data_IF_550781674203
#
_entry.id   IF_550781674203
#
_cell.length_a   1.000
_cell.length_b   1.000
_cell.length_c   1.000
_cell.angle_alpha   90.00
_cell.angle_beta   90.00
_cell.angle_gamma   90.00
#
_symmetry.space_group_name_H-M   'P 1'
#
loop_
_entity.id
_entity.type
_entity.pdbx_description
1 polymer ?
#
# COMPACT_ATOMS: atom_id res chain seq x y z
N UNK A 1 -33.63 37.48 -65.22
CA UNK A 1 -33.22 37.24 -63.92
C UNK A 1 -34.20 36.79 -63.20
N UNK A 2 -33.58 35.58 -61.78
CA UNK A 2 -34.88 34.98 -61.25
C UNK A 2 -35.10 33.38 -61.61
N UNK A 3 -34.59 32.74 -61.77
CA UNK A 3 -35.10 31.00 -61.37
C UNK A 3 -34.38 30.14 -61.11
N UNK A 4 -32.97 30.49 -61.68
CA UNK A 4 -31.81 29.55 -61.38
C UNK A 4 -31.16 29.19 -60.35
N UNK A 5 -31.61 30.11 -59.58
CA UNK A 5 -30.54 30.11 -57.90
C UNK A 5 -31.57 29.10 -56.43
N UNK A 6 -32.45 28.85 -56.86
CA UNK A 6 -33.96 28.63 -55.24
C UNK A 6 -33.29 27.02 -55.33
N UNK A 7 -32.79 26.10 -56.37
CA UNK A 7 -33.14 25.01 -56.60
C UNK A 7 -31.32 24.41 -56.18
N UNK A 8 -30.43 25.31 -56.55
CA UNK A 8 -29.56 24.57 -56.01
C UNK A 8 -29.23 24.66 -54.37
N UNK A 9 -29.65 26.12 -54.17
CA UNK A 9 -29.51 26.10 -52.61
C UNK A 9 -30.21 24.91 -51.60
N UNK A 10 -31.47 24.79 -52.00
CA UNK A 10 -32.35 23.75 -51.82
C UNK A 10 -31.24 22.38 -51.61
N UNK A 11 -30.69 22.13 -52.60
CA UNK A 11 -30.05 20.43 -52.38
C UNK A 11 -28.32 20.81 -51.42
N UNK A 12 -27.92 21.98 -51.44
CA UNK A 12 -27.07 22.08 -50.70
C UNK A 12 -27.54 21.89 -49.26
N UNK A 13 -28.27 22.74 -48.80
CA UNK A 13 -28.99 22.19 -47.46
C UNK A 13 -29.26 20.96 -47.24
N UNK A 14 -29.96 20.29 -48.34
CA UNK A 14 -29.99 18.91 -47.80
C UNK A 14 -28.61 17.95 -47.74
N UNK A 15 -27.74 18.23 -48.68
CA UNK A 15 -26.34 17.58 -48.31
C UNK A 15 -25.49 18.16 -47.06
N UNK A 16 -25.95 19.63 -46.71
CA UNK A 16 -25.40 20.00 -45.61
C UNK A 16 -26.41 19.11 -44.10
N UNK A 17 -27.77 19.38 -44.18
CA UNK A 17 -28.34 18.04 -43.36
C UNK A 17 -27.44 16.89 -43.78
N UNK A 18 -27.76 16.38 -44.45
CA UNK A 18 -27.02 14.47 -44.60
C UNK A 18 -26.09 14.61 -44.32
N UNK A 19 -24.94 15.40 -43.87
CA UNK A 19 -23.53 15.34 -43.82
C UNK A 19 -23.75 15.88 -42.19
N UNK A 20 -24.37 16.35 -41.45
CA UNK A 20 -24.34 16.98 -40.31
C UNK A 20 -25.39 15.51 -39.34
N UNK A 21 -26.12 15.05 -40.17
CA UNK A 21 -26.76 13.57 -39.62
C UNK A 21 -26.03 12.58 -39.67
N UNK A 22 -24.37 12.41 -39.99
CA UNK A 22 -24.06 10.94 -39.74
C UNK A 22 -23.05 10.84 -38.66
N UNK A 23 -22.87 12.22 -37.51
CA UNK A 23 -22.08 12.10 -36.45
C UNK A 23 -23.01 11.69 -35.08
N UNK A 24 -23.86 10.63 -34.97
CA UNK A 24 -24.55 10.06 -34.25
C UNK A 24 -23.51 9.46 -33.52
N UNK A 25 -22.24 9.75 -33.07
CA UNK A 25 -21.20 9.49 -32.27
C UNK A 25 -22.33 8.06 -30.94
N UNK A 26 -22.62 7.24 -31.46
CA UNK A 26 -22.60 5.94 -30.08
C UNK A 26 -21.37 6.10 -29.25
N UNK A 27 -21.77 7.10 -28.54
CA UNK A 27 -20.55 7.33 -27.19
C UNK A 27 -21.00 5.44 -26.41
N UNK A 28 -20.21 4.73 -26.62
CA UNK A 28 -20.35 3.48 -26.12
C UNK A 28 -19.61 3.64 -24.92
N UNK A 29 -20.26 3.51 -23.59
CA UNK A 29 -19.65 4.05 -22.44
C UNK A 29 -19.05 2.81 -22.25
N UNK A 30 -17.56 3.17 -22.22
CA UNK A 30 -16.86 2.02 -22.14
C UNK A 30 -16.76 1.72 -20.61
N UNK A 31 -17.08 0.27 -20.21
CA UNK A 31 -17.11 0.22 -19.14
C UNK A 31 -16.15 0.24 -18.29
N UNK A 32 -15.56 1.06 -17.36
CA UNK A 32 -14.48 0.97 -16.93
C UNK A 32 -14.02 -0.17 -16.68
N UNK A 33 -12.79 -0.91 -16.72
CA UNK A 33 -12.48 -2.67 -15.95
C UNK A 33 -12.55 -2.38 -14.42
N UNK A 34 -13.53 -3.78 -14.02
CA UNK A 34 -13.39 -3.70 -12.47
C UNK A 34 -12.30 -4.60 -11.62
N UNK A 35 -11.25 -3.47 -11.06
CA UNK A 35 -10.20 -3.37 -10.63
C UNK A 35 -10.31 -3.67 -9.16
N UNK A 36 -9.73 -5.16 -8.92
CA UNK A 36 -9.30 -4.90 -6.70
C UNK A 36 -8.26 -4.36 -6.55
N UNK A 37 -7.96 -3.52 -5.87
CA UNK A 37 -6.74 -2.91 -5.23
C UNK A 37 -6.39 -3.47 -3.75
N UNK A 38 -5.78 -3.80 -3.41
CA UNK A 38 -4.96 -4.11 -2.18
C UNK A 38 -3.38 -3.41 -1.84
N UNK A 39 -3.41 -3.11 -0.83
CA UNK A 39 -2.41 -2.66 -0.30
C UNK A 39 -1.88 -2.57 1.26
N UNK A 40 -0.69 -3.24 1.56
CA UNK A 40 -0.60 -3.54 2.61
C UNK A 40 0.15 -2.41 3.53
N UNK A 41 -0.37 -1.76 4.64
CA UNK A 41 0.05 -0.77 4.77
C UNK A 41 1.07 -0.88 6.70
N UNK A 42 2.10 -0.65 6.88
CA UNK A 42 2.73 -0.61 7.82
C UNK A 42 2.10 0.11 9.14
N UNK A 43 2.43 -0.19 10.62
CA UNK A 43 1.56 0.71 11.54
C UNK A 43 2.06 1.89 11.87
N UNK A 44 3.12 2.45 11.79
CA UNK A 44 4.29 3.55 11.65
C UNK A 44 4.44 4.71 10.46
N UNK A 45 4.84 5.33 10.58
CA UNK A 45 4.61 6.90 10.19
C UNK A 45 6.55 6.39 9.00
N UNK A 46 6.19 6.87 7.87
CA UNK A 46 7.23 6.91 6.60
C UNK A 46 8.64 7.29 7.23
N UNK A 47 9.41 6.60 6.41
CA UNK A 47 10.78 6.72 6.86
C UNK A 47 11.49 7.25 5.69
N UNK A 48 12.53 8.33 6.06
CA UNK A 48 13.21 8.93 4.83
C UNK A 48 13.87 7.81 4.04
N UNK A 49 14.37 8.29 2.81
CA UNK A 49 14.76 7.10 1.59
C UNK A 49 16.11 6.96 1.97
N UNK A 50 16.31 8.29 2.32
CA UNK A 50 18.45 8.77 2.16
C UNK A 50 18.30 8.26 3.40
N UNK A 51 17.92 8.08 4.46
CA UNK A 51 18.42 7.14 5.99
C UNK A 51 18.21 5.66 5.67
N UNK A 52 17.36 5.68 5.16
CA UNK A 52 17.53 4.40 4.47
C UNK A 52 18.55 3.76 3.93
N UNK A 53 19.06 4.50 2.92
CA UNK A 53 19.85 4.30 1.64
C UNK A 53 21.32 4.25 2.82
N UNK A 54 21.59 4.97 3.63
CA UNK A 54 22.75 4.67 4.56
C UNK A 54 22.51 3.45 5.23
N UNK A 55 21.44 3.31 5.80
CA UNK A 55 21.53 2.02 6.75
C UNK A 55 21.52 0.71 6.08
N UNK A 56 20.60 0.69 4.59
CA UNK A 56 21.30 -0.55 3.54
C UNK A 56 22.74 -0.69 3.55
N UNK A 57 23.52 0.84 3.24
CA UNK A 57 24.91 0.73 3.13
C UNK A 57 25.62 0.24 4.16
N UNK A 58 25.55 0.48 5.26
CA UNK A 58 25.96 0.36 6.73
C UNK A 58 25.36 -1.40 7.05
N UNK A 59 25.24 -1.57 6.35
CA UNK A 59 24.85 -3.66 6.67
C UNK A 59 25.78 -4.34 6.28
N UNK A 60 26.03 -3.85 4.55
CA UNK A 60 27.31 -4.56 3.92
C UNK A 60 28.18 -4.12 5.18
N UNK A 61 28.84 -2.93 4.81
CA UNK A 61 30.46 -2.70 5.27
C UNK A 61 29.73 -1.17 6.39
N UNK A 62 30.51 -1.33 7.41
CA UNK A 62 30.22 -0.09 8.20
C UNK A 62 31.19 1.25 7.97
N UNK A 63 31.69 1.07 7.12
CA UNK A 63 32.28 2.71 6.23
C UNK A 63 31.68 3.02 5.32
N UNK A 64 31.07 2.54 4.80
CA UNK A 64 30.06 2.60 3.36
C UNK A 64 29.32 3.71 4.14
N UNK A 65 28.67 3.71 4.89
CA UNK A 65 27.94 4.59 5.60
C UNK A 65 28.52 6.44 5.65
N UNK A 66 29.61 6.40 6.11
CA UNK A 66 30.36 7.59 6.41
C UNK A 66 30.93 7.88 5.08
N UNK A 67 31.37 7.02 4.36
CA UNK A 67 31.71 7.47 2.82
C UNK A 67 30.46 8.14 2.14
N UNK A 68 29.27 7.56 2.00
CA UNK A 68 27.60 7.92 1.43
C UNK A 68 27.48 9.18 1.70
N UNK A 69 27.50 9.33 3.69
CA UNK A 69 27.36 10.87 3.99
C UNK A 69 28.42 12.01 3.83
N UNK A 70 29.43 11.72 3.56
CA UNK A 70 29.97 12.51 2.81
C UNK A 70 30.05 13.13 1.32
N UNK A 71 29.45 12.20 0.77
CA UNK A 71 29.49 12.17 -0.82
C UNK A 71 28.40 13.13 -0.75
N UNK A 72 27.28 12.69 0.00
CA UNK A 72 26.07 13.49 -0.17
C UNK A 72 25.93 14.67 0.52
N UNK A 73 26.75 14.91 1.30
CA UNK A 73 26.80 16.48 1.80
C UNK A 73 27.77 17.36 0.79
N UNK A 74 29.06 16.60 0.06
CA UNK A 74 30.30 17.50 -0.69
C UNK A 74 28.87 17.62 -2.28
N UNK A 75 27.92 16.63 -2.66
CA UNK A 75 27.38 16.95 -3.69
C UNK A 75 26.24 17.98 -3.28
N UNK A 76 25.94 18.45 -2.38
CA UNK A 76 24.68 19.06 -1.77
C UNK A 76 25.38 20.64 -1.79
N UNK A 77 26.41 21.04 -2.42
CA UNK A 77 26.59 22.29 -2.02
C UNK A 77 27.08 22.53 -3.97
N UNK A 78 27.05 21.59 -4.88
CA UNK A 78 27.34 21.12 -6.31
C UNK A 78 26.38 21.19 -7.25
N UNK A 79 25.06 20.59 -6.65
CA UNK A 79 24.24 20.28 -8.26
C UNK A 79 22.26 20.94 -7.81
N UNK A 80 22.23 21.76 -8.80
CA UNK A 80 20.85 23.15 -8.73
C UNK A 80 19.47 21.60 -8.26
N UNK A 81 18.81 22.37 -7.15
CA UNK A 81 17.95 21.53 -6.79
C UNK A 81 16.66 20.85 -7.51
N UNK A 82 16.38 19.87 -8.42
CA UNK A 82 15.64 18.99 -9.18
C UNK A 82 14.40 18.87 -7.19
N UNK A 83 13.41 19.70 -7.34
CA UNK A 83 13.00 19.84 -5.99
C UNK A 83 11.65 18.13 -6.62
N UNK A 84 12.04 17.34 -7.34
CA UNK A 84 10.64 16.43 -7.25
C UNK A 84 11.33 15.48 -6.46
N UNK A 85 10.68 14.25 -5.75
CA UNK A 85 11.19 13.13 -4.88
C UNK A 85 11.61 12.29 -5.95
N UNK A 86 11.25 12.05 -7.27
CA UNK A 86 11.54 11.55 -7.89
C UNK A 86 13.18 11.28 -8.23
N UNK A 87 13.52 13.03 -8.52
CA UNK A 87 14.89 13.10 -8.68
C UNK A 87 15.50 13.03 -7.39
N UNK A 88 15.18 12.90 -6.34
CA UNK A 88 15.89 12.91 -5.41
C UNK A 88 16.23 11.57 -5.09
N UNK A 89 15.52 10.70 -5.28
CA UNK A 89 15.67 8.61 -5.33
C UNK A 89 16.78 8.74 -6.35
N UNK A 90 16.68 9.22 -7.42
CA UNK A 90 17.50 9.11 -8.60
C UNK A 90 18.89 9.44 -7.65
N UNK A 91 19.01 10.18 -7.46
CA UNK A 91 20.31 10.91 -6.60
C UNK A 91 20.93 10.09 -5.73
N UNK A 92 20.31 9.73 -4.90
CA UNK A 92 20.02 9.23 -3.78
C UNK A 92 20.93 7.46 -4.23
N UNK A 93 20.06 6.85 -5.41
CA UNK A 93 20.11 6.00 -5.80
C UNK A 93 22.04 6.23 -6.53
N UNK A 94 22.06 6.53 -7.53
CA UNK A 94 23.32 7.17 -8.18
C UNK A 94 24.30 7.35 -7.37
N UNK A 95 24.39 7.97 -5.90
CA UNK A 95 25.56 7.93 -4.93
C UNK A 95 25.71 6.64 -4.67
N UNK A 96 24.51 5.79 -3.71
CA UNK A 96 25.02 4.89 -3.65
C UNK A 96 25.32 3.41 -4.27
N UNK A 97 25.09 3.34 -5.79
CA UNK A 97 25.53 2.31 -6.62
C UNK A 97 26.66 2.86 -6.79
N UNK A 98 27.38 4.33 -6.88
CA UNK A 98 28.91 4.62 -6.66
C UNK A 98 29.84 3.90 -5.81
N UNK A 99 29.30 3.53 -4.74
CA UNK A 99 29.90 2.87 -3.64
C UNK A 99 29.73 0.98 -3.58
N UNK A 100 29.75 0.85 -4.36
CA UNK A 100 28.96 -0.66 -4.71
C UNK A 100 29.52 -1.71 -5.75
N UNK A 101 29.27 -2.75 -5.84
CA UNK A 101 29.50 -3.26 -6.76
C UNK A 101 28.38 -3.61 -8.18
N UNK A 102 28.51 -3.71 -9.15
CA UNK A 102 26.96 -4.10 -9.63
C UNK A 102 25.63 -4.82 -9.62
N UNK A 103 26.08 -5.96 -9.07
CA UNK A 103 25.34 -6.88 -8.22
C UNK A 103 24.82 -6.53 -6.90
N UNK A 104 25.55 -5.59 -6.02
CA UNK A 104 24.98 -5.19 -5.00
C UNK A 104 24.52 -3.86 -5.01
N UNK A 105 24.63 -3.39 -6.23
CA UNK A 105 23.55 -2.00 -6.67
C UNK A 105 22.76 -2.20 -7.18
N UNK A 106 22.12 -3.48 -7.80
CA UNK A 106 21.15 -3.86 -7.85
C UNK A 106 20.22 -4.26 -6.96
N UNK A 107 20.61 -4.65 -5.95
CA UNK A 107 20.11 -4.98 -4.59
C UNK A 107 20.05 -4.21 -3.75
N UNK A 108 20.51 -3.55 -3.78
CA UNK A 108 20.77 -2.23 -2.92
C UNK A 108 19.43 -1.32 -3.40
N UNK A 109 19.02 -0.96 -4.49
CA UNK A 109 18.09 -0.41 -5.71
C UNK A 109 16.78 -0.91 -5.41
N UNK A 110 16.94 -2.53 -5.22
CA UNK A 110 15.47 -3.33 -4.68
C UNK A 110 15.27 -3.48 -3.00
N UNK A 111 16.59 -3.59 -2.58
CA UNK A 111 16.47 -3.55 -0.62
C UNK A 111 15.80 -1.69 -0.42
N UNK A 112 15.69 -0.92 -1.39
CA UNK A 112 15.37 0.19 -0.82
C UNK A 112 14.17 0.31 -1.30
N UNK A 113 13.59 0.26 -2.17
CA UNK A 113 11.96 -0.16 -3.48
C UNK A 113 11.06 -1.11 -2.36
N UNK A 114 11.94 -1.99 -1.81
CA UNK A 114 11.29 -2.62 -0.62
C UNK A 114 11.32 -2.48 0.56
N UNK A 115 11.74 -1.40 0.86
CA UNK A 115 11.78 -0.64 1.98
C UNK A 115 12.20 -1.44 3.30
N UNK A 116 13.08 -2.49 2.97
CA UNK A 116 13.67 -3.43 4.21
C UNK A 116 14.66 -2.89 5.21
N UNK A 117 15.12 -1.50 5.15
CA UNK A 117 15.52 -1.10 6.20
C UNK A 117 14.98 -0.10 7.17
N UNK A 118 12.87 0.43 6.41
CA UNK A 118 12.66 0.76 7.56
C UNK A 118 12.46 0.50 9.14
N UNK A 119 12.45 -0.80 9.08
CA UNK A 119 11.80 -1.15 10.96
C UNK A 119 13.34 -0.43 11.51
N UNK A 120 14.67 -0.94 11.42
CA UNK A 120 15.80 0.11 11.82
C UNK A 120 15.47 1.26 12.17
N UNK A 121 15.51 2.24 11.18
CA UNK A 121 15.24 3.43 11.27
C UNK A 121 13.75 3.40 12.56
N UNK A 122 12.64 2.67 12.79
CA UNK A 122 11.75 2.99 13.32
C UNK A 122 12.20 2.76 14.87
N UNK A 123 13.57 1.56 14.94
CA UNK A 123 13.92 0.95 16.21
C UNK A 123 14.92 2.65 16.74
N UNK A 124 15.59 3.01 15.82
CA UNK A 124 16.13 4.76 16.05
C UNK A 124 15.40 5.71 16.88
N UNK A 125 14.24 5.81 15.94
CA UNK A 125 13.33 6.49 16.53
C UNK A 125 13.12 6.23 18.34
N UNK A 126 12.78 5.41 18.69
CA UNK A 126 11.72 4.93 19.60
C UNK A 126 13.20 4.81 20.69
N UNK A 127 14.69 4.19 20.64
CA UNK A 127 15.66 5.01 21.29
C UNK A 127 15.53 6.39 21.36
N UNK A 128 15.59 7.43 20.40
CA UNK A 128 15.62 8.55 20.34
C UNK A 128 14.95 9.06 21.69
N UNK A 129 13.12 8.33 21.57
CA UNK A 129 12.16 8.98 21.96
C UNK A 129 12.51 8.80 23.40
N UNK A 130 13.22 7.42 24.01
CA UNK A 130 13.66 6.99 25.35
C UNK A 130 14.74 7.69 25.82
N UNK A 131 15.74 8.06 25.05
CA UNK A 131 16.96 8.99 25.39
C UNK A 131 16.28 10.47 25.48
N UNK A 132 15.54 10.92 24.94
CA UNK A 132 14.88 12.65 25.35
C UNK A 132 14.06 12.70 26.57
N UNK A 133 12.98 11.27 26.81
CA UNK A 133 12.22 11.07 28.13
C UNK A 133 12.88 11.05 29.42
N UNK A 134 14.40 10.25 28.84
CA UNK A 134 14.80 9.90 30.30
C UNK A 134 15.73 10.77 30.86
N UNK A 135 16.17 12.23 30.13
CA UNK A 135 16.57 13.30 30.63
C UNK A 135 15.38 14.54 30.97
N UNK A 136 15.30 14.74 32.34
CA UNK A 136 14.44 15.83 32.57
C UNK A 136 15.07 17.45 31.67
N UNK A 137 14.29 17.61 30.53
CA UNK A 137 14.46 19.40 30.42
C UNK A 137 13.62 20.45 31.07
N UNK A 138 14.75 20.68 31.97
CA UNK A 138 14.55 22.46 32.72
C UNK A 138 13.40 23.17 31.96
N UNK A 139 11.99 22.76 31.85
CA UNK A 139 10.77 23.55 31.68
C UNK A 139 10.79 24.57 31.13
N UNK A 140 10.61 24.25 29.62
CA UNK A 140 10.38 25.47 28.76
C UNK A 140 8.87 26.04 28.82
N UNK A 141 8.60 26.42 29.78
CA UNK A 141 7.74 27.58 29.91
C UNK A 141 6.67 27.48 29.31
N UNK A 142 5.20 27.63 29.90
CA UNK A 142 3.89 28.51 29.98
C UNK A 142 3.93 29.17 28.90
N UNK A 143 2.59 28.74 28.24
CA UNK A 143 1.42 29.63 27.48
C UNK A 143 1.53 30.34 28.36
N UNK A 144 1.52 31.61 28.53
CA UNK A 144 1.16 32.79 28.94
C UNK A 144 -0.17 33.23 28.29
N UNK A 145 -1.77 32.76 28.74
CA UNK A 145 -2.80 33.12 28.68
C UNK A 145 -3.02 33.56 29.74
N UNK A 146 -3.10 35.16 29.93
CA UNK A 146 -3.96 35.19 31.50
C UNK A 146 -4.96 35.18 31.75
N UNK A 147 -5.14 34.91 32.78
CA UNK A 147 -6.59 35.21 33.65
C UNK A 147 -5.92 34.27 34.92
N UNK A 148 -6.08 34.93 36.35
CA UNK A 148 -5.89 34.48 37.30
C UNK A 148 -6.99 34.24 38.07
N UNK A 149 -6.76 32.58 38.44
CA UNK A 149 -7.39 31.84 39.68
C UNK A 149 -6.40 31.28 40.50
N UNK A 150 -5.87 30.99 41.70
CA UNK A 150 -5.17 30.00 42.57
C UNK A 150 -5.98 28.75 42.83
N UNK A 151 -5.53 27.98 42.37
CA UNK A 151 -6.07 26.74 42.81
C UNK A 151 -4.76 25.63 42.91
N UNK A 152 -4.72 25.64 44.13
CA UNK A 152 -3.39 24.56 44.53
C UNK A 152 -4.16 23.13 44.11
N UNK A 153 -3.49 22.00 43.08
CA UNK A 153 -3.70 20.63 43.32
C UNK A 153 -2.11 19.86 43.47
N UNK A 154 -2.03 19.17 44.00
CA UNK A 154 -1.07 18.53 43.89
C UNK A 154 -0.10 17.79 43.13
N UNK A 155 0.75 17.57 43.44
CA UNK A 155 2.08 16.58 42.45
C UNK A 155 0.98 15.86 42.34
N UNK A 156 1.06 15.38 41.25
CA UNK A 156 1.68 13.61 40.28
C UNK A 156 2.25 14.07 39.40
N UNK A 157 3.72 13.52 39.84
CA UNK A 157 4.93 13.34 39.05
C UNK A 157 4.72 11.88 38.12
N UNK A 158 2.90 11.54 37.41
CA UNK A 158 3.68 10.93 35.85
C UNK A 158 4.85 10.80 35.70
N UNK A 159 6.04 10.21 35.58
CA UNK A 159 6.75 10.17 34.85
C UNK A 159 5.88 9.07 33.78
N UNK A 160 5.25 9.73 32.18
CA UNK A 160 5.08 9.34 31.37
C UNK A 160 5.84 8.39 30.68
N UNK A 161 5.70 7.26 31.15
CA UNK A 161 6.46 6.56 30.27
C UNK A 161 6.00 6.36 29.27
N UNK A 162 6.63 6.33 28.18
CA UNK A 162 6.47 6.12 27.05
C UNK A 162 5.32 4.92 26.55
N UNK A 163 4.18 5.20 25.97
CA UNK A 163 3.12 4.02 25.63
C UNK A 163 3.38 3.49 24.84
N UNK A 164 3.25 1.96 25.46
CA UNK A 164 3.70 1.03 24.29
C UNK A 164 3.12 1.33 22.88
N UNK A 165 2.22 1.38 23.02
CA UNK A 165 1.28 1.66 22.02
C UNK A 165 1.59 2.91 20.77
N UNK A 166 2.62 3.74 21.13
CA UNK A 166 2.68 4.96 20.28
C UNK A 166 4.05 4.12 19.63
N UNK A 167 3.74 3.38 18.82
CA UNK A 167 5.20 2.69 18.14
C UNK A 167 4.99 3.78 16.61
N UNK A 168 6.08 4.16 16.10
CA UNK A 168 5.81 5.10 15.25
C UNK A 168 5.68 6.16 14.57
N UNK A 169 5.36 7.03 16.04
CA UNK A 169 5.19 8.94 15.63
C UNK A 169 6.99 8.96 15.90
N UNK A 170 7.18 10.27 14.91
CA UNK A 170 8.05 10.90 15.32
C UNK A 170 8.41 11.69 16.22
N UNK A 171 9.88 11.46 17.07
CA UNK A 171 9.97 12.44 17.95
C UNK A 171 10.14 13.39 18.10
N UNK A 172 9.10 14.21 19.34
CA UNK A 172 9.65 16.26 18.99
C UNK A 172 10.91 16.46 19.51
N UNK A 173 11.69 17.24 19.22
CA UNK A 173 12.63 17.80 19.20
C UNK A 173 12.44 19.07 19.91
N UNK A 174 13.23 19.14 21.66
CA UNK A 174 13.23 20.47 22.44
C UNK A 174 14.05 21.80 21.74
N UNK A 175 12.94 22.77 21.71
CA UNK A 175 13.60 23.91 21.36
C UNK A 175 14.01 24.14 19.90
N UNK A 176 13.24 23.59 19.20
CA UNK A 176 13.10 23.35 17.37
C UNK A 176 14.57 22.83 17.02
N UNK A 177 15.76 22.61 17.68
CA UNK A 177 16.91 21.97 17.34
C UNK A 177 16.44 20.86 16.54
N UNK A 178 17.27 20.21 15.92
CA UNK A 178 17.24 19.01 14.75
C UNK A 178 18.15 17.77 15.09
N UNK A 179 18.64 18.05 15.97
CA UNK A 179 20.01 17.02 16.28
C UNK A 179 20.26 17.62 17.39
N UNK A 180 20.97 16.59 18.29
CA UNK A 180 21.42 16.16 19.19
C UNK A 180 22.75 15.33 19.74
N UNK A 181 23.08 15.45 20.71
CA UNK A 181 24.23 14.49 20.89
C UNK A 181 24.54 13.76 22.55
N UNK A 182 23.78 12.35 22.51
CA UNK A 182 23.67 11.75 23.76
C UNK A 182 25.23 10.83 23.55
N UNK A 183 25.67 11.36 25.29
CA UNK A 183 26.90 10.86 25.16
C UNK A 183 26.79 9.96 26.69
N UNK A 184 25.16 9.48 27.29
CA UNK A 184 25.17 8.36 28.43
C UNK A 184 24.84 9.17 29.25
N UNK A 185 25.66 10.18 29.87
CA UNK A 185 25.68 11.16 30.96
C UNK A 185 24.39 12.84 30.90
N UNK A 186 24.98 13.36 29.39
CA UNK A 186 24.38 14.58 28.96
C UNK A 186 23.75 14.65 27.81
N UNK A 187 22.92 15.42 27.56
CA UNK A 187 22.37 15.68 26.23
C UNK A 187 23.17 16.80 25.68
N UNK A 188 23.81 16.76 24.42
CA UNK A 188 23.77 18.63 23.81
C UNK A 188 23.00 18.43 22.69
N UNK A 189 22.37 19.88 22.43
CA UNK A 189 21.65 20.38 21.75
C UNK A 189 22.23 21.61 20.95
N UNK A 190 23.21 22.04 21.68
CA UNK A 190 23.92 23.63 20.71
C UNK A 190 25.26 22.56 20.91
N UNK A 191 26.44 22.98 19.36
CA UNK A 191 27.27 22.73 19.00
C UNK A 191 28.06 23.74 20.50
N UNK A 192 28.24 24.41 20.84
CA UNK A 192 29.08 25.14 21.29
C UNK A 192 28.89 24.92 22.86
N UNK A 193 27.96 24.27 23.52
CA UNK A 193 28.12 22.93 24.42
C UNK A 193 29.03 22.08 24.27
N UNK A 194 28.52 21.19 23.02
CA UNK A 194 29.41 19.88 22.33
C UNK A 194 30.84 20.56 23.12
N UNK A 195 31.38 21.50 21.96
CA UNK A 195 32.58 22.25 21.67
C UNK A 195 33.59 22.27 22.96
N UNK A 196 32.51 22.75 24.09
CA UNK A 196 33.00 23.21 25.57
C UNK A 196 33.88 21.74 26.20
N UNK A 197 32.51 20.72 25.97
CA UNK A 197 32.89 19.83 26.10
C UNK A 197 34.01 19.22 25.75
N UNK A 198 33.98 19.18 24.65
CA UNK A 198 35.08 18.18 23.53
C UNK A 198 36.66 19.17 23.77
N UNK A 199 36.72 20.34 24.58
CA UNK A 199 37.77 21.11 24.74
C UNK A 199 38.20 21.19 23.20
N UNK A 200 37.40 21.60 22.38
CA UNK A 200 37.96 21.58 21.21
C UNK A 200 37.45 23.08 20.07
N UNK A 201 38.54 23.94 19.30
CA UNK A 201 37.99 25.23 19.14
C UNK A 201 37.37 25.24 17.64
N UNK A 202 37.41 24.08 16.74
CA UNK A 202 36.99 23.93 15.67
C UNK A 202 35.54 23.44 15.26
N UNK A 203 35.37 24.49 14.55
CA UNK A 203 33.97 24.34 13.72
C UNK A 203 32.67 23.78 14.30
N UNK A 204 31.30 24.78 12.99
CA UNK A 204 30.35 25.03 14.24
C UNK A 204 28.78 23.80 13.38
N UNK A 205 29.55 22.68 12.89
CA UNK A 205 28.57 21.49 12.66
C UNK A 205 28.57 20.38 13.35
N UNK A 206 28.11 19.69 13.95
CA UNK A 206 28.15 18.12 14.92
C UNK A 206 28.89 17.47 14.14
N UNK A 207 28.78 17.15 12.92
CA UNK A 207 29.33 15.70 12.34
C UNK A 207 30.84 16.32 12.08
N UNK A 208 31.21 17.13 11.84
CA UNK A 208 32.41 17.55 11.39
C UNK A 208 33.49 17.64 12.46
N UNK A 209 33.00 17.96 13.34
CA UNK A 209 33.83 18.12 14.83
C UNK A 209 33.65 16.69 15.70
N UNK A 210 32.67 15.80 15.57
CA UNK A 210 32.43 14.81 15.75
C UNK A 210 33.35 13.88 15.57
N UNK A 211 33.70 14.17 13.81
CA UNK A 211 34.67 13.11 13.23
C UNK A 211 35.94 12.93 13.16
N UNK A 212 36.04 14.52 13.66
CA UNK A 212 37.61 15.22 13.84
C UNK A 212 38.16 13.96 15.36
N UNK A 213 37.13 14.65 16.64
CA UNK A 213 37.42 14.15 17.22
C UNK A 213 37.71 12.44 17.85
N UNK A 214 36.98 11.62 16.56
CA UNK A 214 37.12 10.56 16.53
C UNK A 214 38.23 9.81 15.79
N UNK A 215 38.47 10.53 14.82
CA UNK A 215 39.84 10.43 13.75
C UNK A 215 41.16 10.59 15.00
N UNK A 216 41.25 11.78 15.78
CA UNK A 216 42.25 11.38 16.97
C UNK A 216 41.84 10.79 18.01
N UNK A 217 40.93 9.66 18.37
CA UNK A 217 41.04 8.46 19.46
C UNK A 217 40.26 9.27 20.25
N UNK A 218 39.63 10.16 20.63
CA UNK A 218 39.62 10.87 21.80
C UNK A 218 38.00 10.71 22.60
N UNK A 219 37.10 10.46 20.78
CA UNK A 219 35.87 9.64 21.13
C UNK A 219 35.20 8.92 20.30
N UNK A 220 34.61 7.57 21.10
CA UNK A 220 33.70 6.97 19.50
C UNK A 220 32.28 7.30 19.24
N UNK A 221 32.56 7.93 17.85
CA UNK A 221 30.86 8.51 17.47
C UNK A 221 30.35 7.45 16.49
N UNK A 222 29.23 7.46 16.82
CA UNK A 222 28.28 6.31 16.63
C UNK A 222 26.98 7.68 16.00
N UNK A 223 26.39 7.48 15.06
CA UNK A 223 25.19 8.56 14.76
C UNK A 223 24.25 7.16 14.39
N UNK A 224 23.15 7.73 14.85
CA UNK A 224 22.18 7.31 15.17
C UNK A 224 20.79 7.75 14.09
N UNK A 225 20.44 7.83 12.87
CA UNK A 225 19.59 8.57 12.31
C UNK A 225 18.43 9.06 12.46
N UNK A 226 17.67 9.59 12.69
CA UNK A 226 15.95 9.82 12.93
C UNK A 226 15.66 11.46 12.73
N UNK A 227 14.79 11.43 11.90
CA UNK A 227 14.04 12.69 11.25
C UNK A 227 13.08 13.07 12.55
N UNK A 228 13.28 13.88 13.42
CA UNK A 228 12.15 14.58 14.30
C UNK A 228 11.38 15.49 13.39
N UNK A 229 10.07 15.40 14.23
CA UNK A 229 8.78 16.06 13.29
C UNK A 229 9.08 17.95 13.40
N UNK A 230 8.63 18.28 12.81
CA UNK A 230 9.15 19.93 12.56
C UNK A 230 10.64 20.17 12.20
N UNK A 231 11.70 18.91 11.40
CA UNK A 231 12.77 19.38 11.32
C UNK A 231 12.88 19.07 9.83
N UNK A 232 11.46 18.61 9.17
CA UNK A 232 11.39 18.59 7.65
C UNK A 232 11.81 19.72 6.75
N UNK A 233 11.57 21.14 7.22
CA UNK A 233 12.29 22.08 6.34
C UNK A 233 13.84 22.72 6.64
N UNK A 234 14.16 22.08 7.41
CA UNK A 234 15.94 22.22 7.56
C UNK A 234 16.32 20.60 7.17
N UNK A 235 16.31 20.09 6.47
CA UNK A 235 16.67 18.88 6.34
C UNK A 235 16.91 18.67 4.52
N UNK A 236 16.19 19.62 4.59
CA UNK A 236 16.30 19.78 2.38
C UNK A 236 15.31 18.78 1.90
N UNK A 237 14.43 19.01 0.65
CA UNK A 237 13.88 18.35 0.12
C UNK A 237 14.06 17.17 -0.24
N UNK A 238 15.02 16.58 -0.30
CA UNK A 238 15.33 15.20 -0.28
C UNK A 238 15.61 14.16 1.07
N UNK A 239 15.74 14.85 2.03
CA UNK A 239 15.65 14.24 3.38
C UNK A 239 14.41 14.41 3.79
N UNK A 240 13.42 14.38 3.28
CA UNK A 240 12.03 14.40 4.24
C UNK A 240 11.28 13.08 2.94
N UNK A 241 11.64 12.88 1.76
CA UNK A 241 11.36 11.90 0.70
C UNK A 241 11.04 10.63 1.41
N UNK A 242 9.64 10.14 1.39
CA UNK A 242 8.91 9.10 2.10
C UNK A 242 9.12 9.03 3.54
N UNK A 243 9.02 10.16 4.19
CA UNK A 243 8.86 10.18 5.32
C UNK A 243 7.32 10.79 6.09
N UNK A 244 6.89 11.31 4.86
CA UNK A 244 5.70 11.45 4.96
C UNK A 244 4.59 10.33 4.76
N UNK A 245 3.30 10.06 5.57
CA UNK A 245 2.13 9.05 5.36
C UNK A 245 2.66 8.04 6.63
N UNK A 246 1.46 7.35 6.06
CA UNK A 246 1.48 5.54 6.65
C UNK A 246 2.54 4.93 5.28
N UNK A 247 3.68 4.08 5.72
CA UNK A 247 4.20 2.98 4.90
C UNK A 247 3.50 2.07 4.15
N UNK A 248 3.54 2.41 2.73
CA UNK A 248 3.25 1.06 2.17
C UNK A 248 4.14 0.01 2.26
N UNK A 249 3.84 -1.30 2.46
CA UNK A 249 5.14 -2.65 2.28
C UNK A 249 5.18 -2.94 1.41
N UNK A 250 6.69 -3.92 0.81
CA UNK A 250 6.82 -4.65 -0.14
C UNK A 250 6.79 -5.99 0.49
N UNK A 251 6.63 -7.06 -0.64
CA UNK A 251 7.01 -8.50 0.13
C UNK A 251 5.80 -9.32 0.43
N UNK A 252 4.39 -8.62 0.00
CA UNK A 252 3.68 -9.96 -0.05
C UNK A 252 2.60 -10.44 -1.27
N UNK A 253 2.33 -11.33 -1.18
CA UNK A 253 1.09 -11.85 -2.57
C UNK A 253 -0.66 -11.65 -1.85
N UNK A 254 -0.99 -11.06 -2.74
CA UNK A 254 -2.25 -10.79 -2.82
C UNK A 254 -3.10 -12.07 -4.06
N UNK A 255 -4.01 -13.15 -3.17
CA UNK A 255 -5.14 -13.76 -3.98
C UNK A 255 -6.26 -13.76 -3.34
N UNK A 256 -6.97 -13.60 -5.16
CA UNK A 256 -8.28 -13.60 -5.00
C UNK A 256 -8.89 -15.20 -5.19
N UNK A 257 -9.42 -16.04 -4.05
CA UNK A 257 -9.60 -17.08 -3.92
C UNK A 257 -11.28 -17.17 -4.10
N UNK A 258 -11.56 -18.18 -5.50
CA UNK A 258 -12.63 -18.71 -6.06
C UNK A 258 -13.87 -19.47 -4.36
N UNK A 259 -14.52 -18.62 -3.55
CA UNK A 259 -15.11 -19.70 -2.46
C UNK A 259 -16.21 -20.32 -2.72
N UNK A 260 -16.85 -20.12 -4.18
CA UNK A 260 -17.58 -21.32 -4.52
C UNK A 260 -16.86 -22.39 -5.79
N UNK A 261 -16.51 -23.43 -5.68
CA UNK A 261 -15.91 -23.89 -6.65
C UNK A 261 -17.30 -25.10 -7.13
N UNK A 262 -18.28 -24.91 -6.82
CA UNK A 262 -19.54 -25.62 -7.07
C UNK A 262 -19.96 -25.11 -8.31
N UNK A 263 -19.40 -25.19 -9.91
CA UNK A 263 -19.86 -25.07 -10.85
C UNK A 263 -21.03 -26.34 -11.24
N UNK A 264 -22.19 -25.90 -10.80
CA UNK A 264 -23.19 -27.26 -11.55
C UNK A 264 -23.17 -26.78 -13.12
N UNK A 265 -22.50 -28.07 -13.36
CA UNK A 265 -23.13 -28.04 -14.59
C UNK A 265 -24.51 -27.98 -15.52
N UNK A 266 -24.95 -26.66 -15.75
CA UNK A 266 -26.30 -26.62 -16.60
C UNK A 266 -25.50 -27.64 -17.84
N UNK A 267 -26.02 -28.66 -18.45
CA UNK A 267 -26.15 -28.93 -20.04
C UNK A 267 -26.70 -28.10 -20.81
N UNK A 268 -25.53 -27.29 -21.32
CA UNK A 268 -26.77 -26.58 -22.21
C UNK A 268 -27.20 -26.74 -23.52
N UNK A 269 -27.06 -28.34 -23.96
CA UNK A 269 -27.68 -29.11 -24.74
C UNK A 269 -28.97 -28.53 -25.25
N UNK A 270 -30.07 -28.04 -23.97
CA UNK A 270 -31.54 -27.03 -24.67
C UNK A 270 -31.26 -25.60 -24.81
N UNK A 271 -30.25 -25.32 -25.53
CA UNK A 271 -31.13 -24.64 -26.53
C UNK A 271 -31.51 -24.58 -27.15
N UNK A 272 -32.53 -24.68 -26.85
CA UNK A 272 -34.36 -25.03 -28.21
C UNK A 272 -33.85 -24.38 -29.19
N UNK A 273 -33.10 -24.79 -30.21
CA UNK A 273 -33.49 -24.04 -32.03
C UNK A 273 -34.55 -24.10 -31.99
N UNK A 274 -35.66 -23.02 -32.51
CA UNK A 274 -37.01 -23.14 -32.55
C UNK A 274 -37.75 -24.06 -33.24
N UNK A 275 -38.79 -24.30 -32.91
CA UNK A 275 -40.40 -25.30 -33.94
C UNK A 275 -39.89 -26.91 -33.38
N UNK A 276 -40.40 -27.37 -32.65
CA UNK A 276 -42.14 -27.43 -32.60
C UNK A 276 -42.72 -27.83 -31.25
N UNK A 277 -44.40 -27.78 -30.66
CA UNK A 277 -44.52 -27.87 -29.86
C UNK A 277 -44.60 -29.17 -29.96
N UNK A 278 -44.37 -30.40 -28.95
CA UNK A 278 -44.31 -31.70 -28.22
C UNK A 278 -44.76 -31.45 -26.99
N UNK A 279 -45.76 -32.34 -26.72
CA UNK A 279 -46.37 -32.42 -25.21
C UNK A 279 -45.46 -33.37 -24.69
N UNK A 280 -45.24 -32.91 -23.05
CA UNK A 280 -44.44 -33.85 -22.11
C UNK A 280 -44.70 -34.91 -21.76
N UNK A 281 -45.58 -35.67 -22.44
CA UNK A 281 -45.81 -37.18 -22.11
C UNK A 281 -45.20 -38.47 -22.69
N UNK A 282 -44.14 -37.97 -23.30
CA UNK A 282 -43.46 -39.14 -24.43
C UNK A 282 -42.18 -39.27 -23.89
N UNK A 283 -41.64 -39.36 -22.36
CA UNK A 283 -40.59 -40.38 -22.18
C UNK A 283 -40.67 -41.90 -22.43
N UNK A 284 -39.93 -42.20 -22.58
CA UNK A 284 -39.52 -43.50 -23.81
C UNK A 284 -40.75 -44.64 -22.77
N UNK A 285 -41.55 -44.65 -23.22
CA UNK A 285 -42.90 -46.20 -22.69
C UNK A 285 -42.32 -47.30 -22.62
N UNK A 286 -41.01 -47.97 -23.36
CA UNK A 286 -40.71 -48.96 -23.88
C UNK A 286 -40.29 -49.20 -22.60
N UNK A 287 -39.15 -48.95 -21.76
CA UNK A 287 -38.52 -48.98 -20.59
C UNK A 287 -39.85 -49.91 -19.66
N UNK A 288 -38.98 -51.36 -19.30
CA UNK A 288 -39.60 -51.85 -18.23
C UNK A 288 -38.88 -50.97 -16.44
N UNK A 289 -41.26 -50.92 -16.21
CA UNK A 289 -41.10 -50.71 -14.64
C UNK A 289 -41.47 -51.62 -13.55
N UNK A 290 -41.05 -52.14 -12.89
CA UNK A 290 -41.23 -53.54 -12.18
C UNK A 290 -42.14 -54.79 -12.98
N UNK A 291 -41.56 -54.79 -13.92
CA UNK A 291 -41.96 -56.20 -14.80
C UNK A 291 -43.26 -55.48 -15.66
N UNK A 292 -43.61 -54.65 -15.70
CA UNK A 292 -44.45 -53.93 -16.84
C UNK A 292 -43.67 -52.87 -18.12
N UNK A 293 -44.31 -53.46 -19.03
CA UNK A 293 -44.46 -52.50 -20.46
C UNK A 293 -45.34 -51.76 -20.99
N UNK A 294 -45.33 -50.44 -20.43
CA UNK A 294 -45.95 -49.24 -20.74
C UNK A 294 -46.80 -49.12 -22.12
N UNK A 295 -45.72 -49.55 -22.95
CA UNK A 295 -46.22 -49.37 -24.45
C UNK A 295 -47.52 -49.99 -24.50
N UNK A 296 -47.06 -51.56 -24.30
CA UNK A 296 -48.05 -52.69 -24.60
C UNK A 296 -49.39 -52.23 -24.08
N UNK A 297 -49.31 -51.92 -23.03
CA UNK A 297 -49.93 -51.79 -22.07
C UNK A 297 -51.60 -50.73 -22.84
N UNK A 298 -50.70 -49.51 -22.68
CA UNK A 298 -51.31 -48.40 -23.74
C UNK A 298 -51.46 -48.67 -25.38
N UNK A 299 -51.46 -49.40 -25.78
CA UNK A 299 -52.16 -50.25 -27.12
C UNK A 299 -53.00 -50.78 -27.05
N UNK A 300 -52.80 -51.95 -26.04
CA UNK A 300 -53.95 -52.47 -25.77
C UNK A 300 -55.40 -52.13 -24.62
N UNK A 301 -54.91 -51.02 -24.11
CA UNK A 301 -55.99 -50.45 -23.73
C UNK A 301 -56.06 -48.47 -23.66
N UNK A 302 -56.05 -48.10 -25.08
CA UNK A 302 -56.32 -46.77 -24.92
C UNK A 302 -56.85 -46.01 -24.18
N UNK A 303 -58.00 -46.21 -24.25
CA UNK A 303 -59.26 -45.65 -23.39
C UNK A 303 -59.08 -45.61 -21.58
N UNK A 304 -57.83 -45.94 -21.28
CA UNK A 304 -57.45 -45.93 -19.65
C UNK A 304 -56.13 -45.36 -19.45
N UNK A 305 -55.70 -44.20 -20.47
CA UNK A 305 -54.36 -44.07 -20.64
C UNK A 305 -54.22 -43.09 -19.54
N UNK A 306 -54.93 -42.21 -18.63
CA UNK A 306 -54.93 -41.30 -18.02
C UNK A 306 -54.29 -42.30 -16.61
N UNK A 307 -55.00 -43.18 -15.98
CA UNK A 307 -54.93 -44.08 -15.30
C UNK A 307 -53.74 -45.02 -15.30
N UNK A 308 -53.44 -45.81 -16.80
CA UNK A 308 -52.13 -46.07 -16.70
C UNK A 308 -50.73 -44.96 -16.48
N UNK A 309 -50.90 -44.27 -16.73
CA UNK A 309 -49.91 -43.25 -16.46
C UNK A 309 -49.73 -42.37 -15.01
N UNK A 310 -50.99 -42.56 -14.78
CA UNK A 310 -50.69 -42.68 -12.87
C UNK A 310 -50.08 -43.41 -12.35
N UNK A 311 -50.53 -44.91 -12.49
CA UNK A 311 -50.30 -45.73 -12.02
C UNK A 311 -48.65 -45.92 -12.78
N UNK A 312 -48.25 -45.86 -13.73
CA UNK A 312 -46.52 -45.54 -14.31
C UNK A 312 -45.41 -44.48 -13.58
N UNK A 313 -46.26 -43.84 -12.57
CA UNK A 313 -46.08 -42.27 -11.79
C UNK A 313 -45.87 -43.19 -10.59
N UNK A 314 -47.06 -43.81 -9.83
CA UNK A 314 -47.09 -44.44 -8.63
C UNK A 314 -45.41 -45.60 -8.48
N UNK A 315 -45.10 -46.48 -9.44
CA UNK A 315 -44.58 -47.45 -9.31
C UNK A 315 -43.03 -46.72 -9.45
N UNK A 316 -43.13 -45.85 -10.42
CA UNK A 316 -41.70 -45.01 -10.39
C UNK A 316 -41.14 -44.21 -9.29
N UNK A 317 -42.51 -43.83 -8.14
CA UNK A 317 -42.02 -43.04 -7.06
C UNK A 317 -41.46 -44.05 -5.93
N UNK A 318 -42.49 -44.91 -6.01
CA UNK A 318 -42.32 -46.43 -4.94
C UNK A 318 -40.77 -46.72 -5.05
N UNK A 319 -40.22 -47.11 -6.46
CA UNK A 319 -38.59 -47.39 -6.74
C UNK A 319 -37.92 -46.80 -5.59
N UNK A 320 -38.02 -45.42 -5.66
CA UNK A 320 -37.03 -44.13 -4.50
C UNK A 320 -37.24 -44.67 -3.70
N UNK A 321 -38.67 -44.62 -2.70
CA UNK A 321 -38.36 -45.13 -1.14
C UNK A 321 -38.17 -46.49 -0.71
N UNK A 322 -38.10 -47.41 -1.56
CA UNK A 322 -37.48 -48.68 -1.10
C UNK A 322 -35.74 -48.42 -1.14
N UNK A 323 -35.25 -47.84 -2.22
CA UNK A 323 -34.09 -47.62 -1.93
C UNK A 323 -33.29 -46.60 -1.00
N UNK A 324 -34.03 -46.42 -0.72
CA UNK A 324 -33.68 -45.36 0.86
C UNK A 324 -33.85 -45.87 1.83
N UNK A 325 -34.80 -47.33 2.08
CA UNK A 325 -34.54 -48.16 3.43
C UNK A 325 -33.69 -49.27 3.86
N UNK A 326 -33.46 -49.56 3.32
CA UNK A 326 -32.19 -50.31 2.78
C UNK A 326 -30.52 -50.09 3.07
N UNK A 327 -30.28 -48.82 3.23
CA UNK A 327 -29.22 -48.17 3.79
C UNK A 327 -28.45 -48.13 4.97
N UNK A 328 -28.73 -48.85 5.68
CA UNK A 328 -28.24 -48.83 7.23
C UNK A 328 -27.52 -50.85 7.23
#
# INVERSE_FOLDING_TARGET
>A
MEARSRSGFCVLIILLCVSFSGIVSVCGESRRPKNVQVAVRAKWEGTPVLLEAGELLSKEWKDLYWEFIEVWLRAEEDESDSHTARDCLKRIIKHGRSLLSDPLASLFEFSLILRSAAPRLVLYRQLAEDSLSSFPLSDDSISNNDSGEIAETSEENESKRADPLLVGVNPKSPGGKCCWVDTGGALFFDVAELLLWLHNPAKLQFHVTLVEAARQGRIKYVVRPVLPSGCEEKVGNCGTVGAKDSLNLGGYGVELALKNMEYKAMDDSAIKKGVTLEDPRTEDLSQEVRGFIFSKILERKPELTSEIMAFRDYLLSSTVSDTLMFGN
#
